data_IF_917201715084
#
_entry.id   IF_917201715084
#
_cell.length_a   1.000
_cell.length_b   1.000
_cell.length_c   1.000
_cell.angle_alpha   90.00
_cell.angle_beta   90.00
_cell.angle_gamma   90.00
#
_symmetry.space_group_name_H-M   'P 1'
#
loop_
_entity.id
_entity.type
_entity.pdbx_description
1 polymer ?
#
# COMPACT_ATOMS: atom_id res chain seq x y z
N UNK A 1 -6.23 16.05 3.86
CA UNK A 1 -6.29 15.48 2.51
C UNK A 1 -4.69 15.09 1.49
N UNK A 2 -4.79 13.81 1.22
CA UNK A 2 -3.86 13.56 0.56
C UNK A 2 -3.32 14.15 -0.84
N UNK A 3 -2.20 14.95 -1.28
CA UNK A 3 -2.06 15.31 -2.47
C UNK A 3 -0.65 14.67 -3.21
N UNK A 4 -0.91 14.81 -4.51
CA UNK A 4 0.51 14.40 -5.09
C UNK A 4 1.04 15.65 -5.64
N UNK A 5 2.55 15.60 -5.54
CA UNK A 5 3.40 16.98 -5.20
C UNK A 5 5.04 16.55 -6.05
N UNK A 6 5.21 17.77 -7.02
CA UNK A 6 6.05 17.23 -7.52
C UNK A 6 7.56 18.01 -7.39
N UNK A 7 8.54 17.29 -6.79
CA UNK A 7 10.20 18.33 -6.73
C UNK A 7 10.83 17.74 -7.68
N UNK A 8 11.31 19.19 -8.66
CA UNK A 8 12.61 19.06 -9.53
C UNK A 8 14.03 18.68 -8.71
N UNK A 9 14.93 17.97 -9.35
CA UNK A 9 16.19 17.82 -9.09
C UNK A 9 17.14 17.96 -10.49
N UNK A 10 17.96 18.73 -10.69
CA UNK A 10 18.36 18.70 -11.98
C UNK A 10 17.10 18.64 -13.19
N UNK A 11 17.56 17.56 -14.16
CA UNK A 11 16.44 17.75 -15.21
C UNK A 11 15.34 16.00 -14.69
N UNK A 12 15.43 16.24 -13.77
CA UNK A 12 14.69 14.86 -12.90
C UNK A 12 13.47 15.31 -11.83
N UNK A 13 12.34 14.69 -12.37
CA UNK A 13 11.02 15.30 -11.70
C UNK A 13 10.63 14.21 -10.88
N UNK A 14 10.62 14.17 -9.35
CA UNK A 14 10.13 13.11 -8.33
C UNK A 14 8.48 14.06 -7.88
N UNK A 15 7.93 12.52 -7.93
CA UNK A 15 6.68 12.86 -7.24
C UNK A 15 6.42 11.94 -5.86
N UNK A 16 5.74 13.07 -5.09
CA UNK A 16 5.60 12.25 -3.93
C UNK A 16 4.16 12.74 -3.56
N UNK A 17 3.07 11.57 -2.68
CA UNK A 17 1.96 11.77 -1.71
C UNK A 17 1.93 12.39 -0.58
N UNK A 18 2.05 13.63 -0.65
CA UNK A 18 1.87 14.53 0.69
C UNK A 18 0.92 14.82 1.39
N UNK A 19 0.74 14.59 2.82
CA UNK A 19 -0.11 15.08 3.54
C UNK A 19 -0.08 15.83 4.54
N UNK A 20 -0.94 17.22 4.75
CA UNK A 20 -1.12 18.32 5.50
C UNK A 20 -1.82 18.59 6.36
N UNK A 21 -1.61 18.98 7.32
CA UNK A 21 -2.43 19.16 8.61
C UNK A 21 -1.90 20.53 9.37
N UNK A 22 -2.70 20.91 10.15
CA UNK A 22 -2.11 22.41 11.10
C UNK A 22 -1.31 21.75 11.78
N UNK A 23 -0.19 22.66 12.42
CA UNK A 23 0.69 22.40 13.03
C UNK A 23 1.19 24.15 14.07
N UNK A 24 0.62 24.30 14.95
CA UNK A 24 0.62 24.81 15.89
C UNK A 24 -0.18 26.31 14.92
N UNK A 25 -1.19 25.95 14.43
CA UNK A 25 -2.61 26.70 13.74
C UNK A 25 -1.74 26.66 12.31
N UNK A 26 -0.50 26.64 11.54
CA UNK A 26 -0.18 26.84 10.35
C UNK A 26 -0.57 25.72 9.60
N UNK A 27 -0.70 25.56 8.23
CA UNK A 27 -0.74 24.27 7.67
C UNK A 27 0.55 24.06 7.21
N UNK A 28 1.22 22.51 7.58
CA UNK A 28 2.26 22.08 7.54
C UNK A 28 2.21 20.69 6.16
N UNK A 29 3.39 20.09 5.66
CA UNK A 29 3.55 18.84 5.44
C UNK A 29 3.59 18.31 6.47
N UNK A 30 2.76 17.08 6.89
CA UNK A 30 3.34 16.29 8.01
C UNK A 30 3.35 14.64 7.11
N UNK A 31 3.35 14.44 6.15
CA UNK A 31 3.82 13.20 6.19
C UNK A 31 4.08 13.44 4.71
N UNK A 32 5.34 12.66 3.99
CA UNK A 32 5.32 12.45 2.70
C UNK A 32 6.11 10.88 2.37
N UNK A 33 5.26 10.46 1.35
CA UNK A 33 5.70 8.89 0.40
C UNK A 33 6.41 9.27 -1.24
N UNK A 34 7.46 8.98 -0.87
CA UNK A 34 8.36 8.78 -2.24
C UNK A 34 7.45 7.86 -3.29
N UNK A 35 6.92 8.28 -4.39
CA UNK A 35 6.04 7.39 -5.44
C UNK A 35 7.94 7.41 -6.44
N UNK A 36 8.53 8.43 -6.72
CA UNK A 36 9.44 7.89 -7.51
C UNK A 36 9.36 9.27 -8.73
N UNK A 37 10.02 9.00 -10.23
CA UNK A 37 9.92 9.30 -11.46
C UNK A 37 8.68 8.97 -11.72
N UNK A 38 8.49 9.92 -12.90
CA UNK A 38 7.22 9.63 -13.76
C UNK A 38 7.54 8.05 -14.32
N UNK A 39 8.82 7.57 -14.90
CA UNK A 39 8.62 6.56 -15.38
C UNK A 39 8.51 5.37 -14.74
N UNK A 40 8.93 5.50 -13.48
CA UNK A 40 9.12 4.64 -12.33
C UNK A 40 7.44 4.34 -12.22
N UNK A 41 6.74 5.48 -11.81
CA UNK A 41 5.33 5.22 -11.46
C UNK A 41 4.67 4.51 -12.99
N UNK A 42 4.73 4.92 -13.91
CA UNK A 42 4.16 4.16 -15.31
C UNK A 42 4.96 2.71 -15.21
N UNK A 43 5.99 2.37 -14.90
CA UNK A 43 6.12 0.81 -14.95
C UNK A 43 5.40 0.70 -13.62
N UNK A 44 5.19 0.66 -12.38
CA UNK A 44 4.27 0.40 -11.20
C UNK A 44 3.14 0.11 -11.78
N UNK A 45 2.33 1.22 -13.01
CA UNK A 45 1.31 0.96 -13.03
C UNK A 45 1.29 -0.62 -14.21
N UNK A 46 2.06 -0.84 -15.15
CA UNK A 46 1.97 -1.95 -15.95
C UNK A 46 2.48 -3.18 -14.85
N UNK A 47 3.50 -3.06 -14.07
CA UNK A 47 3.48 -4.00 -13.09
C UNK A 47 2.73 -4.56 -12.25
N UNK A 48 1.56 -4.17 -12.18
CA UNK A 48 0.40 -4.18 -11.55
C UNK A 48 -0.59 -5.66 -12.20
N UNK A 49 0.15 -5.85 -13.24
CA UNK A 49 -0.77 -6.85 -13.88
C UNK A 49 -0.01 -8.37 -13.45
N UNK A 50 0.27 -8.37 -12.44
CA UNK A 50 0.91 -9.81 -11.77
C UNK A 50 -0.47 -10.43 -11.66
N UNK A 51 -1.52 -10.94 -12.45
CA UNK A 51 -2.55 -12.35 -12.44
C UNK A 51 -1.69 -13.34 -11.61
N UNK A 52 -1.59 -13.47 -10.13
CA UNK A 52 -0.94 -14.71 -9.62
C UNK A 52 -1.58 -16.04 -10.55
N UNK A 53 -0.54 -16.65 -11.28
CA UNK A 53 -1.11 -18.18 -12.27
C UNK A 53 -1.43 -19.04 -11.75
N UNK A 54 -0.96 -19.42 -10.40
CA UNK A 54 -1.45 -20.13 -9.54
C UNK A 54 -1.34 -19.44 -7.88
N UNK A 55 -2.27 -19.64 -6.88
CA UNK A 55 -2.30 -19.66 -5.62
C UNK A 55 -2.21 -20.99 -5.17
N UNK A 56 -1.01 -21.21 -3.91
CA UNK A 56 -1.69 -22.35 -3.50
C UNK A 56 -1.87 -22.25 -1.67
N UNK A 57 -2.81 -22.32 -1.44
CA UNK A 57 -3.46 -22.52 -0.10
C UNK A 57 -3.02 -23.39 0.48
N UNK A 58 -2.15 -22.91 1.83
CA UNK A 58 -1.68 -23.86 2.60
C UNK A 58 -3.18 -24.00 3.84
N UNK A 59 -3.85 -25.54 3.70
CA UNK A 59 -4.78 -25.54 4.52
C UNK A 59 -4.21 -25.31 5.93
N UNK A 60 -3.44 -24.32 6.35
CA UNK A 60 -2.89 -24.01 7.95
C UNK A 60 -3.87 -23.68 9.26
N UNK A 61 -4.99 -23.55 8.60
CA UNK A 61 -6.49 -23.05 9.77
C UNK A 61 -7.43 -24.52 9.60
N UNK A 62 -7.68 -25.19 8.39
CA UNK A 62 -8.30 -26.48 8.72
C UNK A 62 -8.92 -27.10 9.71
N UNK A 63 -7.31 -27.54 10.16
CA UNK A 63 -8.03 -28.49 11.66
C UNK A 63 -7.66 -27.32 12.65
N UNK A 64 -7.68 -26.15 12.81
CA UNK A 64 -7.98 -25.47 13.84
C UNK A 64 -9.50 -25.11 13.50
N UNK A 65 -10.23 -24.68 12.33
CA UNK A 65 -11.32 -24.71 12.21
C UNK A 65 -12.57 -25.85 12.28
N UNK A 66 -12.08 -26.87 12.28
CA UNK A 66 -12.56 -28.11 12.45
C UNK A 66 -12.44 -28.60 14.30
N UNK A 67 -11.57 -27.98 15.20
CA UNK A 67 -11.17 -28.10 16.38
C UNK A 67 -12.56 -27.01 17.25
N UNK A 68 -12.43 -25.95 16.46
CA UNK A 68 -13.75 -24.89 16.61
C UNK A 68 -14.91 -25.24 16.74
N UNK A 69 -15.01 -25.98 15.68
CA UNK A 69 -16.32 -25.92 15.38
C UNK A 69 -16.88 -27.66 16.11
N UNK A 70 -15.84 -28.14 16.37
CA UNK A 70 -16.11 -29.48 17.49
C UNK A 70 -16.45 -28.91 18.54
N UNK A 71 -15.96 -28.10 19.02
CA UNK A 71 -16.12 -27.27 20.41
C UNK A 71 -17.21 -26.50 20.19
N UNK A 72 -17.41 -25.84 19.69
CA UNK A 72 -19.03 -25.32 19.67
C UNK A 72 -20.71 -26.24 19.49
N UNK A 73 -19.85 -27.37 19.26
CA UNK A 73 -21.56 -28.29 19.30
C UNK A 73 -20.83 -29.41 20.25
N UNK A 74 -20.13 -29.08 21.17
CA UNK A 74 -19.56 -29.80 22.28
C UNK A 74 -19.30 -31.22 21.85
N UNK A 75 -18.70 -31.81 20.79
CA UNK A 75 -17.33 -32.78 20.42
C UNK A 75 -16.42 -32.67 20.90
#
# INVERSE_FOLDING_TARGET
>A
MASIISKRKGNKDYYYIAESARVNGKPRIVSQIYLGTIDRIRDMEAGHKIKPEKFSILEFGSTAAIYMVLDEIGL
#
